data_IF_870853427963
#
_entry.id   IF_870853427963
#
_cell.length_a   1.000
_cell.length_b   1.000
_cell.length_c   1.000
_cell.angle_alpha   90.00
_cell.angle_beta   90.00
_cell.angle_gamma   90.00
#
_symmetry.space_group_name_H-M   'P 1'
#
loop_
_entity.id
_entity.type
_entity.pdbx_description
1 polymer ?
#
# COMPACT_ATOMS: atom_id res chain seq x y z
N UNK A 1 -48.67 24.48 15.85
CA UNK A 1 -47.79 23.49 16.99
C UNK A 1 -47.24 22.44 15.69
N UNK A 2 -47.79 21.50 15.79
CA UNK A 2 -47.89 20.33 15.03
C UNK A 2 -46.81 20.06 14.27
N UNK A 3 -47.12 21.04 13.31
CA UNK A 3 -46.48 20.99 11.62
C UNK A 3 -44.85 21.86 12.23
N UNK A 4 -44.89 22.84 13.16
CA UNK A 4 -43.61 22.99 13.57
C UNK A 4 -42.68 22.16 14.55
N UNK A 5 -42.70 20.82 15.35
CA UNK A 5 -43.09 19.80 15.84
C UNK A 5 -41.82 18.47 14.66
N UNK A 6 -42.84 18.59 13.88
CA UNK A 6 -42.46 17.82 12.41
C UNK A 6 -41.22 18.74 11.64
N UNK A 7 -41.25 19.79 11.66
CA UNK A 7 -39.77 20.67 10.86
C UNK A 7 -38.72 20.80 11.77
N UNK A 8 -38.65 20.72 12.89
CA UNK A 8 -37.85 20.44 13.81
C UNK A 8 -36.80 19.35 13.72
N UNK A 9 -37.77 17.97 13.83
CA UNK A 9 -37.67 16.57 13.90
C UNK A 9 -36.44 16.10 12.62
N UNK A 10 -36.92 16.84 11.48
CA UNK A 10 -36.53 16.97 10.01
C UNK A 10 -35.04 17.74 9.89
N UNK A 11 -35.21 18.59 10.68
CA UNK A 11 -33.74 19.55 10.61
C UNK A 11 -32.41 18.64 11.52
N UNK A 12 -32.90 17.94 12.85
CA UNK A 12 -31.89 17.54 13.33
C UNK A 12 -31.57 16.15 12.56
N UNK A 13 -31.90 15.70 11.65
CA UNK A 13 -31.35 14.29 10.95
C UNK A 13 -30.51 14.68 10.15
N UNK A 14 -31.12 15.89 9.21
CA UNK A 14 -29.60 16.60 8.20
C UNK A 14 -28.46 16.85 8.89
N UNK A 15 -28.30 17.02 10.32
CA UNK A 15 -27.23 17.49 10.91
C UNK A 15 -26.07 16.21 10.95
N UNK A 16 -27.13 15.27 11.61
CA UNK A 16 -26.35 13.81 11.84
C UNK A 16 -25.57 13.26 10.44
N UNK A 17 -26.41 13.30 9.59
CA UNK A 17 -25.97 12.67 8.30
C UNK A 17 -24.49 13.71 7.78
N UNK A 18 -24.13 14.91 7.78
CA UNK A 18 -23.59 15.65 7.79
C UNK A 18 -22.06 15.65 8.67
N UNK A 19 -22.31 15.16 10.24
CA UNK A 19 -21.06 14.85 10.94
C UNK A 19 -20.42 13.36 10.62
N UNK A 20 -21.43 12.46 10.44
CA UNK A 20 -21.12 11.14 10.24
C UNK A 20 -20.38 10.96 8.91
N UNK A 21 -20.44 11.62 7.55
CA UNK A 21 -19.83 11.97 6.20
C UNK A 21 -18.20 12.33 6.59
N UNK A 22 -18.39 13.38 7.85
CA UNK A 22 -17.37 14.08 7.50
C UNK A 22 -16.00 13.06 8.70
N UNK A 23 -16.81 12.53 9.38
CA UNK A 23 -15.54 11.64 10.16
C UNK A 23 -15.46 10.24 9.41
N UNK A 24 -16.39 9.82 8.46
CA UNK A 24 -15.28 8.66 7.65
C UNK A 24 -14.50 9.20 6.64
N UNK A 25 -14.85 10.51 6.23
CA UNK A 25 -13.50 10.85 5.26
C UNK A 25 -12.42 11.14 6.07
N UNK A 26 -12.41 11.64 7.05
CA UNK A 26 -11.04 11.56 7.88
C UNK A 26 -10.69 10.73 8.00
N UNK A 27 -11.42 9.49 8.29
CA UNK A 27 -10.91 8.11 8.61
C UNK A 27 -10.46 7.28 7.16
N UNK A 28 -11.42 7.99 6.18
CA UNK A 28 -10.68 7.50 5.13
C UNK A 28 -9.29 7.76 4.40
N UNK A 29 -8.84 9.06 4.83
CA UNK A 29 -7.86 9.69 4.79
C UNK A 29 -6.59 9.04 5.63
N UNK A 30 -6.79 8.87 6.45
CA UNK A 30 -6.04 7.92 7.61
C UNK A 30 -5.53 6.92 7.07
N UNK A 31 -6.58 6.00 7.20
CA UNK A 31 -6.49 4.26 6.23
C UNK A 31 -5.57 4.72 4.92
N UNK A 32 -5.72 5.58 3.81
CA UNK A 32 -4.86 5.45 2.97
C UNK A 32 -3.86 6.15 3.07
N UNK A 33 -3.40 6.68 4.06
CA UNK A 33 -2.09 7.26 3.99
C UNK A 33 -1.39 6.14 5.30
N UNK A 34 -1.95 5.08 5.78
CA UNK A 34 -1.37 4.07 6.86
C UNK A 34 -1.01 2.57 5.45
N UNK A 35 -1.71 2.90 4.36
CA UNK A 35 -1.54 1.89 3.64
C UNK A 35 -0.32 2.50 2.57
N UNK A 36 -0.16 3.63 2.22
CA UNK A 36 1.11 4.26 1.51
C UNK A 36 1.95 4.05 2.28
N UNK A 37 2.04 4.35 3.84
CA UNK A 37 2.79 4.09 5.08
C UNK A 37 4.19 3.00 4.43
N UNK A 38 3.51 1.75 3.93
CA UNK A 38 4.39 0.50 3.84
C UNK A 38 5.04 0.75 2.55
N UNK A 39 4.43 1.14 1.81
CA UNK A 39 4.73 1.24 0.42
C UNK A 39 6.07 2.54 0.29
N UNK A 40 5.48 3.30 0.90
CA UNK A 40 7.18 4.76 0.94
C UNK A 40 7.89 4.29 1.69
N UNK A 41 8.16 3.47 2.67
CA UNK A 41 9.42 2.70 3.47
C UNK A 41 9.95 2.08 2.13
N UNK A 42 9.64 0.79 0.92
CA UNK A 42 10.26 -0.11 0.53
C UNK A 42 10.63 0.86 -1.13
N UNK A 43 9.64 1.89 -1.41
CA UNK A 43 9.89 2.45 -3.05
C UNK A 43 11.15 3.11 -2.79
N UNK A 44 11.84 3.65 -1.93
CA UNK A 44 13.07 4.52 -2.29
C UNK A 44 13.95 3.60 -2.26
N UNK A 45 13.78 2.47 -1.95
CA UNK A 45 14.56 1.34 -1.95
C UNK A 45 14.94 0.39 -3.31
N UNK A 46 14.23 0.71 -4.33
CA UNK A 46 14.01 0.19 -5.76
C UNK A 46 15.68 0.84 -6.47
N UNK A 47 16.01 1.71 -6.35
CA UNK A 47 17.57 1.99 -6.56
C UNK A 47 18.91 0.81 -6.16
N UNK A 48 18.32 0.47 -4.90
CA UNK A 48 19.19 -0.46 -4.49
C UNK A 48 18.68 -1.75 -5.08
N UNK A 49 17.54 -1.98 -5.05
CA UNK A 49 17.75 -3.21 -5.67
C UNK A 49 18.24 -3.65 -7.04
N UNK A 50 18.19 -2.32 -7.90
CA UNK A 50 18.83 -2.71 -9.05
C UNK A 50 19.97 -2.95 -8.79
N UNK A 51 21.19 -1.82 -7.97
CA UNK A 51 22.46 -1.91 -8.24
C UNK A 51 22.85 -3.38 -7.56
N UNK A 52 22.42 -3.83 -6.78
CA UNK A 52 22.74 -5.04 -5.74
C UNK A 52 22.28 -6.42 -6.60
N UNK A 53 21.16 -6.35 -8.12
CA UNK A 53 21.12 -7.23 -8.77
C UNK A 53 22.52 -7.09 -9.64
N UNK A 54 22.76 -6.30 -10.21
CA UNK A 54 23.61 -6.04 -10.94
C UNK A 54 25.07 -6.27 -10.43
N UNK A 55 25.28 -6.57 -8.99
CA UNK A 55 26.24 -6.88 -7.97
C UNK A 55 26.09 -8.11 -8.24
N UNK A 56 25.30 -9.04 -7.57
CA UNK A 56 25.24 -10.57 -7.76
C UNK A 56 25.43 -11.15 -8.99
N UNK A 57 24.62 -10.62 -10.57
CA UNK A 57 25.08 -11.08 -11.37
C UNK A 57 26.71 -11.02 -12.08
N UNK A 58 27.22 -9.49 -11.91
CA UNK A 58 28.85 -9.63 -11.30
C UNK A 58 29.15 -10.47 -11.09
N UNK A 59 29.42 -11.45 -9.54
CA UNK A 59 29.59 -12.76 -8.97
C UNK A 59 29.42 -13.68 -9.14
N UNK A 60 27.82 -13.88 -10.39
CA UNK A 60 27.33 -14.95 -10.31
C UNK A 60 28.52 -15.45 -11.53
N UNK A 61 28.82 -14.51 -12.83
CA UNK A 61 29.73 -14.76 -13.76
C UNK A 61 31.44 -15.14 -13.36
N UNK A 62 31.49 -14.55 -12.63
CA UNK A 62 32.82 -14.49 -11.47
C UNK A 62 33.33 -15.66 -11.37
N UNK A 63 32.47 -16.58 -11.02
CA UNK A 63 32.48 -17.75 -9.88
C UNK A 63 32.38 -19.38 -10.05
N UNK A 64 32.46 -20.17 -10.00
CA UNK A 64 32.32 -21.11 -10.10
C UNK A 64 30.71 -21.74 -8.89
N UNK A 65 30.94 -21.50 -7.94
CA UNK A 65 30.27 -21.44 -6.69
C UNK A 65 29.08 -20.39 -6.77
N UNK A 66 28.17 -20.64 -7.76
CA UNK A 66 27.30 -19.21 -7.74
C UNK A 66 26.15 -19.56 -7.54
N UNK A 67 25.84 -20.65 -6.53
CA UNK A 67 24.30 -21.25 -6.17
C UNK A 67 23.81 -19.83 -5.15
N UNK A 68 24.71 -19.11 -4.46
CA UNK A 68 24.13 -18.47 -3.18
C UNK A 68 23.69 -17.25 -3.94
N UNK A 69 24.84 -16.22 -5.03
CA UNK A 69 23.88 -15.21 -5.89
C UNK A 69 22.96 -15.98 -6.42
N UNK A 70 23.12 -16.78 -7.45
CA UNK A 70 21.74 -17.13 -8.10
C UNK A 70 20.43 -17.13 -7.02
N UNK A 71 20.93 -17.36 -5.78
CA UNK A 71 19.59 -17.61 -4.91
C UNK A 71 18.69 -16.29 -4.42
N UNK A 72 20.32 -15.50 -4.17
CA UNK A 72 19.86 -14.17 -3.83
C UNK A 72 19.49 -13.05 -4.95
N UNK A 73 19.92 -13.37 -5.95
CA UNK A 73 19.49 -12.75 -7.46
C UNK A 73 17.79 -12.89 -7.51
N UNK A 74 17.09 -14.39 -6.88
CA UNK A 74 15.63 -14.52 -7.42
C UNK A 74 15.29 -14.38 -6.61
N UNK A 75 15.40 -14.17 -5.15
CA UNK A 75 15.12 -13.71 -4.56
C UNK A 75 14.38 -12.21 -4.26
N UNK A 76 15.55 -11.20 -4.87
CA UNK A 76 15.39 -9.87 -5.12
C UNK A 76 14.58 -9.16 -6.01
N UNK A 77 14.44 -10.48 -7.30
CA UNK A 77 13.55 -10.20 -8.31
C UNK A 77 12.06 -10.52 -7.88
N UNK A 78 12.44 -11.42 -6.86
CA UNK A 78 10.68 -11.62 -6.52
C UNK A 78 10.16 -10.40 -5.92
N UNK A 79 11.03 -10.09 -5.19
CA UNK A 79 10.36 -8.70 -4.17
C UNK A 79 10.67 -7.11 -4.82
N UNK A 80 11.12 -7.56 -6.13
CA UNK A 80 11.02 -6.72 -7.19
C UNK A 80 9.24 -6.48 -7.64
N UNK A 81 9.40 -7.74 -8.15
CA UNK A 81 7.80 -7.88 -8.80
C UNK A 81 6.95 -7.94 -7.61
N UNK A 82 6.74 -8.05 -6.92
CA UNK A 82 5.67 -8.43 -5.62
C UNK A 82 5.29 -6.80 -5.50
N UNK A 83 6.43 -5.93 -5.53
CA UNK A 83 6.14 -4.41 -4.92
C UNK A 83 5.67 -4.17 -6.54
N UNK A 84 6.03 -4.09 -7.69
CA UNK A 84 4.87 -3.92 -8.70
C UNK A 84 3.64 -4.49 -9.05
N UNK A 85 3.54 -5.82 -8.87
CA UNK A 85 2.29 -6.77 -8.72
C UNK A 85 1.35 -6.16 -7.80
N UNK A 86 1.76 -5.75 -6.50
CA UNK A 86 1.04 -4.93 -5.34
C UNK A 86 0.62 -3.55 -6.07
N UNK A 87 1.85 -2.72 -6.36
CA UNK A 87 0.86 -1.54 -7.25
C UNK A 87 0.19 -1.91 -8.35
N UNK A 88 0.60 -2.61 -9.00
CA UNK A 88 -0.85 -2.86 -10.35
C UNK A 88 -2.16 -3.15 -9.94
N UNK A 89 -2.27 -3.75 -8.97
CA UNK A 89 -3.45 -4.43 -7.95
C UNK A 89 -4.35 -3.11 -7.10
N UNK A 90 -3.31 -2.61 -6.86
CA UNK A 90 -3.89 -1.37 -5.70
C UNK A 90 -4.49 -0.33 -6.28
N UNK A 91 -3.82 -0.04 -7.98
CA UNK A 91 -4.20 1.07 -9.01
C UNK A 91 -5.42 0.49 -9.41
N UNK A 92 -5.30 -0.65 -9.92
CA UNK A 92 -6.40 -1.34 -10.47
C UNK A 92 -8.21 -1.37 -9.61
N UNK A 93 -7.93 -1.78 -8.60
CA UNK A 93 -8.43 -1.64 -7.37
C UNK A 93 -9.33 -0.12 -6.97
N UNK A 94 -7.98 1.24 -7.19
CA UNK A 94 -8.35 2.04 -6.31
C UNK A 94 -8.07 2.71 -7.39
N UNK A 95 -8.88 2.97 -8.95
CA UNK A 95 -8.06 4.35 -9.79
C UNK A 95 -8.00 5.75 -9.45
N UNK A 96 -9.35 5.97 -8.94
CA UNK A 96 -9.44 7.19 -8.11
C UNK A 96 -9.50 7.09 -6.61
N UNK A 97 -8.19 6.90 -5.89
CA UNK A 97 -7.86 6.41 -4.20
C UNK A 97 -8.31 8.00 -3.81
N UNK A 98 -7.79 9.29 -4.58
CA UNK A 98 -8.25 10.61 -3.66
C UNK A 98 -9.51 11.09 -3.87
N UNK A 99 -10.23 10.28 -4.69
CA UNK A 99 -11.61 11.23 -5.83
C UNK A 99 -12.58 10.71 -4.68
N UNK A 100 -12.78 11.13 -3.38
CA UNK A 100 -14.27 10.59 -2.65
C UNK A 100 -15.11 11.68 -2.29
N UNK A 101 -15.12 13.18 -3.37
CA UNK A 101 -16.33 14.23 -2.73
C UNK A 101 -17.50 13.85 -3.22
N UNK A 102 -17.52 12.91 -4.44
CA UNK A 102 -18.84 12.34 -4.75
C UNK A 102 -19.10 11.14 -4.42
N UNK A 103 -18.66 10.66 -3.40
CA UNK A 103 -19.15 9.64 -2.94
C UNK A 103 -20.10 9.81 -1.76
N UNK A 104 -21.23 8.61 -1.58
CA UNK A 104 -21.98 8.39 -0.29
C UNK A 104 -21.51 8.14 0.92
N UNK A 105 -22.14 8.52 2.26
CA UNK A 105 -21.50 7.69 3.15
C UNK A 105 -21.57 5.95 3.26
N UNK A 106 -22.63 5.61 2.40
CA UNK A 106 -22.11 3.72 2.09
C UNK A 106 -21.07 3.62 1.16
N UNK A 107 -21.27 4.11 0.36
CA UNK A 107 -20.30 3.79 -1.17
C UNK A 107 -18.46 4.50 -0.26
N UNK A 108 -18.58 5.60 0.47
CA UNK A 108 -17.24 6.04 1.87
C UNK A 108 -17.04 4.80 2.43
N UNK A 109 -18.02 4.11 2.87
CA UNK A 109 -17.78 3.42 3.89
C UNK A 109 -16.90 1.95 3.38
N UNK A 110 -17.58 1.53 2.38
CA UNK A 110 -16.94 0.41 1.57
C UNK A 110 -15.77 0.68 0.79
N UNK A 111 -15.67 1.80 0.16
CA UNK A 111 -14.24 2.05 0.49
C UNK A 111 -13.08 2.07 1.10
N UNK A 112 -13.10 2.83 2.26
CA UNK A 112 -12.90 2.51 3.55
C UNK A 112 -12.41 1.06 4.06
N UNK A 113 -13.27 0.10 4.05
CA UNK A 113 -13.20 -0.94 4.55
C UNK A 113 -12.58 -1.57 3.43
N UNK A 114 -12.33 -1.55 1.95
CA UNK A 114 -11.69 -2.16 0.86
C UNK A 114 -10.37 -1.77 1.30
N UNK A 115 -9.99 -0.29 1.60
CA UNK A 115 -8.57 0.20 1.89
C UNK A 115 -8.09 -0.60 3.17
N UNK A 116 -9.00 -0.81 4.07
CA UNK A 116 -8.23 -1.56 5.13
C UNK A 116 -7.56 -2.85 4.45
N UNK A 117 -8.10 -3.50 4.21
CA UNK A 117 -7.66 -4.95 3.57
C UNK A 117 -6.74 -4.97 2.73
N UNK A 118 -6.08 -3.94 2.22
CA UNK A 118 -4.68 -4.18 1.30
C UNK A 118 -3.23 -3.73 2.36
N UNK A 119 -4.01 -3.33 3.65
CA UNK A 119 -2.48 -3.49 4.21
C UNK A 119 -1.70 -4.79 5.12
N UNK A 120 -2.38 -5.70 4.71
CA UNK A 120 -1.52 -7.16 5.17
C UNK A 120 -0.68 -7.33 3.54
N UNK A 121 -1.23 -6.83 2.76
CA UNK A 121 -0.43 -6.98 1.46
C UNK A 121 0.67 -6.47 0.99
N UNK A 122 0.40 -4.79 1.49
CA UNK A 122 1.42 -4.05 1.17
C UNK A 122 2.23 -4.01 2.10
N UNK A 123 2.18 -4.47 3.76
CA UNK A 123 3.10 -4.58 4.51
C UNK A 123 4.21 -6.23 4.76
N UNK A 124 3.30 -6.79 3.74
CA UNK A 124 3.86 -8.07 3.56
C UNK A 124 5.16 -7.58 2.71
N UNK A 125 4.47 -7.35 1.54
CA UNK A 125 5.56 -6.46 0.17
C UNK A 125 6.64 -5.89 1.03
N UNK A 126 6.49 -5.00 1.63
CA UNK A 126 7.35 -4.17 1.98
C UNK A 126 8.28 -4.83 2.60
N UNK A 127 7.86 -5.96 3.73
CA UNK A 127 9.02 -7.13 4.61
C UNK A 127 9.38 -7.85 3.75
N UNK A 128 9.02 -8.17 2.47
CA UNK A 128 9.70 -8.69 1.31
C UNK A 128 10.90 -8.44 0.72
N UNK A 129 10.40 -6.82 0.36
CA UNK A 129 11.81 -5.85 -0.08
C UNK A 129 12.89 -5.78 1.12
N UNK A 130 12.48 -5.44 1.92
CA UNK A 130 13.50 -5.60 3.05
C UNK A 130 14.33 -6.80 3.44
N UNK A 131 13.54 -7.94 3.43
CA UNK A 131 13.99 -9.16 3.61
C UNK A 131 15.19 -9.41 2.66
N UNK A 132 14.83 -9.27 1.42
CA UNK A 132 15.42 -9.55 0.21
C UNK A 132 16.90 -8.93 -0.10
N UNK A 133 16.42 -7.15 0.28
CA UNK A 133 17.86 -6.50 -0.03
C UNK A 133 18.69 -6.88 1.39
N UNK A 134 18.64 -7.22 2.52
CA UNK A 134 19.34 -7.07 3.72
C UNK A 134 19.98 -8.89 3.42
N UNK A 135 18.93 -9.98 2.60
CA UNK A 135 19.77 -11.26 2.01
C UNK A 135 21.12 -10.75 1.26
N UNK A 136 20.85 -10.18 -0.07
CA UNK A 136 21.78 -9.65 -1.02
C UNK A 136 22.78 -9.24 -0.38
N UNK A 137 22.56 -8.33 0.48
CA UNK A 137 24.12 -7.19 1.31
C UNK A 137 24.61 -8.57 1.91
N UNK A 138 24.15 -9.39 2.88
CA UNK A 138 24.56 -10.29 3.41
C UNK A 138 25.55 -11.42 2.61
N UNK A 139 25.29 -11.30 1.34
CA UNK A 139 25.54 -12.49 0.70
C UNK A 139 26.75 -11.78 -0.47
N UNK A 140 26.72 -10.67 -0.47
CA UNK A 140 27.88 -9.44 -1.39
C UNK A 140 28.77 -9.30 -0.12
N UNK A 141 28.60 -9.22 0.87
CA UNK A 141 29.57 -8.30 2.49
C UNK A 141 29.43 -7.18 1.86
N UNK A 142 28.55 -6.51 1.44
CA UNK A 142 27.88 -5.18 1.22
C UNK A 142 27.43 -4.46 2.54
#
# INVERSE_FOLDING_TARGET
MKKLLILLLIAIFVIGCSNERKALKEKHDEVLQEVFNAHDVAMPKMGEINTLLKQLEEKIDSTSESGNYIKAQKELQAAHKHMMTWMQDFSSKFPDVNQIENLDAKELKQRTDSLISEKPAVEAMRDHVLRSISRAKEILNN
#
